data_IF_326676802216
#
_entry.id   IF_326676802216
#
_cell.length_a   1.000
_cell.length_b   1.000
_cell.length_c   1.000
_cell.angle_alpha   90.00
_cell.angle_beta   90.00
_cell.angle_gamma   90.00
#
_symmetry.space_group_name_H-M   'P 1'
#
loop_
_entity.id
_entity.type
_entity.pdbx_description
1 polymer ?
#
# COMPACT_ATOMS: atom_id res chain seq x y z
N UNK A 1 94.45 32.60 -56.96
CA UNK A 1 94.60 30.94 -55.92
C UNK A 1 94.41 31.06 -54.27
N UNK A 2 93.36 31.62 -53.74
CA UNK A 2 93.99 31.59 -52.45
C UNK A 2 93.26 30.83 -51.79
N UNK A 3 94.43 29.64 -50.87
CA UNK A 3 94.21 28.27 -50.25
C UNK A 3 94.03 29.01 -48.96
N UNK A 4 92.69 28.57 -48.16
CA UNK A 4 92.19 29.10 -47.01
C UNK A 4 92.86 27.78 -45.81
N UNK A 5 93.88 28.80 -45.14
CA UNK A 5 94.26 27.89 -44.22
C UNK A 5 93.19 27.71 -42.74
N UNK A 6 92.70 26.43 -42.68
CA UNK A 6 91.58 26.49 -41.79
C UNK A 6 92.44 26.22 -40.26
N UNK A 7 92.63 27.08 -39.31
CA UNK A 7 93.81 26.89 -38.28
C UNK A 7 92.90 25.16 -37.44
N UNK A 8 94.29 24.70 -37.08
CA UNK A 8 93.90 23.42 -36.28
C UNK A 8 93.16 23.34 -34.99
N UNK A 9 92.95 24.86 -34.03
CA UNK A 9 92.49 25.23 -33.29
C UNK A 9 90.89 25.29 -33.51
N UNK A 10 90.45 25.74 -34.46
CA UNK A 10 88.96 26.02 -35.03
C UNK A 10 88.63 24.56 -35.05
N UNK A 11 88.78 23.50 -35.44
CA UNK A 11 88.55 22.11 -35.91
C UNK A 11 88.22 20.96 -34.59
N UNK A 12 89.28 21.62 -33.48
CA UNK A 12 89.50 20.83 -32.19
C UNK A 12 88.46 21.20 -31.51
N UNK A 13 87.52 22.82 -31.39
CA UNK A 13 86.81 23.03 -31.14
C UNK A 13 85.24 22.61 -31.58
N UNK A 14 85.03 22.51 -32.97
CA UNK A 14 83.98 21.73 -33.43
C UNK A 14 84.08 20.38 -33.05
N UNK A 15 85.42 19.50 -33.05
CA UNK A 15 84.99 18.35 -32.64
C UNK A 15 84.47 18.35 -31.28
N UNK A 16 85.28 18.80 -30.65
CA UNK A 16 85.02 18.56 -28.44
C UNK A 16 82.87 18.90 -28.59
N UNK A 17 82.00 19.95 -29.58
CA UNK A 17 80.92 20.05 -29.80
C UNK A 17 80.31 19.29 -30.00
N UNK A 18 80.62 18.47 -31.13
CA UNK A 18 79.90 17.32 -31.06
C UNK A 18 80.08 16.24 -30.46
N UNK A 19 81.29 15.68 -30.07
CA UNK A 19 81.17 14.96 -28.69
C UNK A 19 80.48 15.30 -27.70
N UNK A 20 80.44 16.48 -26.96
CA UNK A 20 79.61 16.77 -26.03
C UNK A 20 78.28 17.12 -26.67
N UNK A 21 78.02 17.11 -27.44
CA UNK A 21 76.14 16.59 -27.94
C UNK A 21 75.75 15.01 -28.47
N UNK A 22 77.15 14.52 -28.64
CA UNK A 22 76.43 13.13 -28.83
C UNK A 22 76.25 12.57 -27.54
N UNK A 23 77.63 12.58 -26.63
CA UNK A 23 77.09 12.30 -25.47
C UNK A 23 76.15 12.67 -24.42
N UNK A 24 75.67 14.03 -24.66
CA UNK A 24 73.87 14.40 -24.38
C UNK A 24 73.14 13.82 -24.48
N UNK A 25 72.81 13.46 -25.83
CA UNK A 25 72.05 12.50 -26.63
C UNK A 25 72.07 11.09 -26.32
N UNK A 26 73.04 10.56 -26.22
CA UNK A 26 73.00 9.21 -25.22
C UNK A 26 73.25 8.78 -23.99
N UNK A 27 73.25 10.14 -22.98
CA UNK A 27 72.23 10.25 -21.76
C UNK A 27 70.77 10.36 -21.83
N UNK A 28 70.21 11.09 -22.55
CA UNK A 28 69.14 11.39 -22.89
C UNK A 28 68.16 10.02 -23.10
N UNK A 29 68.75 9.65 -24.66
CA UNK A 29 68.56 8.34 -24.30
C UNK A 29 67.95 7.19 -23.70
N UNK A 30 69.62 6.88 -22.80
CA UNK A 30 69.58 5.91 -21.76
C UNK A 30 68.59 6.11 -20.38
N UNK A 31 68.03 7.63 -20.25
CA UNK A 31 67.13 7.84 -19.22
C UNK A 31 65.63 7.87 -19.87
N UNK A 32 65.44 8.03 -21.14
CA UNK A 32 64.30 7.53 -21.40
C UNK A 32 64.01 5.75 -21.94
N UNK A 33 65.12 5.16 -22.11
CA UNK A 33 65.49 3.38 -21.86
C UNK A 33 65.21 3.28 -20.54
N UNK A 34 65.38 3.83 -19.58
CA UNK A 34 65.46 3.22 -18.27
C UNK A 34 63.78 3.92 -17.74
N UNK A 35 63.23 4.92 -18.12
CA UNK A 35 61.66 5.33 -18.13
C UNK A 35 61.18 4.04 -18.74
N UNK A 36 61.00 3.88 -19.75
CA UNK A 36 60.39 2.94 -20.65
C UNK A 36 60.32 1.26 -19.70
N UNK A 37 61.84 1.05 -19.56
CA UNK A 37 61.41 -0.36 -18.32
C UNK A 37 60.58 -0.09 -17.14
N UNK A 38 60.86 0.75 -16.77
CA UNK A 38 59.72 1.00 -15.47
C UNK A 38 58.37 0.93 -15.62
N UNK A 39 57.84 1.49 -16.84
CA UNK A 39 56.60 1.61 -17.23
C UNK A 39 56.00 -0.05 -17.86
N UNK A 40 57.01 -0.42 -18.51
CA UNK A 40 56.86 -1.75 -18.96
C UNK A 40 56.65 -2.95 -17.76
N UNK A 41 57.40 -2.59 -17.07
CA UNK A 41 57.55 -3.74 -15.73
C UNK A 41 56.26 -3.06 -14.91
N UNK A 42 55.52 -2.04 -14.53
CA UNK A 42 54.35 -1.96 -14.09
C UNK A 42 53.32 -2.55 -14.96
N UNK A 43 53.13 -2.31 -15.99
CA UNK A 43 52.27 -2.71 -17.43
C UNK A 43 52.30 -4.55 -16.94
N UNK A 44 53.00 -5.14 -17.13
CA UNK A 44 53.28 -6.40 -16.59
C UNK A 44 52.72 -6.77 -15.37
N UNK A 45 53.01 -6.15 -14.08
CA UNK A 45 52.29 -6.20 -13.01
C UNK A 45 51.03 -6.29 -12.76
N UNK A 46 50.33 -4.91 -13.48
CA UNK A 46 49.06 -4.96 -13.41
C UNK A 46 48.50 -5.91 -14.47
N UNK A 47 48.61 -6.37 -15.74
CA UNK A 47 48.28 -7.30 -16.18
C UNK A 47 48.28 -8.62 -15.45
N UNK A 48 49.77 -8.66 -14.68
CA UNK A 48 49.30 -10.27 -13.66
C UNK A 48 48.61 -10.41 -13.22
N UNK A 49 48.06 -9.12 -12.54
CA UNK A 49 47.04 -9.17 -11.10
C UNK A 49 45.63 -9.09 -11.90
N UNK A 50 45.45 -8.53 -13.05
CA UNK A 50 43.88 -8.83 -13.54
C UNK A 50 43.93 -10.27 -14.11
N UNK A 51 44.45 -10.70 -14.64
CA UNK A 51 45.26 -12.18 -14.92
C UNK A 51 44.71 -13.08 -13.65
N UNK A 52 45.08 -12.91 -12.48
CA UNK A 52 44.56 -13.46 -11.31
C UNK A 52 43.33 -13.37 -10.93
N UNK A 53 42.61 -11.87 -11.00
CA UNK A 53 41.55 -11.53 -10.53
C UNK A 53 40.23 -12.14 -11.80
N UNK A 54 40.70 -12.50 -13.14
CA UNK A 54 40.21 -12.96 -13.78
C UNK A 54 40.07 -14.69 -13.73
N UNK A 55 41.15 -15.20 -13.40
CA UNK A 55 40.89 -16.57 -13.59
C UNK A 55 40.52 -17.24 -11.70
N UNK A 56 40.57 -16.21 -11.09
CA UNK A 56 39.15 -16.19 -9.59
C UNK A 56 37.76 -16.35 -10.19
N UNK A 57 37.60 -15.35 -10.99
CA UNK A 57 36.15 -14.81 -11.44
C UNK A 57 35.65 -16.23 -12.45
N UNK A 58 36.79 -16.66 -13.02
CA UNK A 58 36.05 -17.97 -14.10
C UNK A 58 35.77 -19.22 -13.50
N UNK A 59 36.66 -19.36 -12.37
CA UNK A 59 36.60 -20.31 -11.20
C UNK A 59 35.05 -19.87 -10.77
N UNK A 60 34.61 -19.01 -9.88
CA UNK A 60 33.67 -19.21 -9.32
C UNK A 60 32.28 -18.85 -10.30
N UNK A 61 32.40 -18.18 -11.64
CA UNK A 61 31.60 -18.81 -12.97
C UNK A 61 31.56 -20.52 -12.76
N UNK A 62 32.32 -21.08 -13.05
CA UNK A 62 32.29 -22.61 -13.02
C UNK A 62 31.72 -23.16 -11.59
N UNK A 63 31.77 -22.94 -10.46
CA UNK A 63 31.25 -22.90 -9.64
C UNK A 63 29.51 -23.13 -9.47
N UNK A 64 29.37 -21.75 -9.80
CA UNK A 64 27.80 -21.22 -10.34
C UNK A 64 26.85 -22.13 -10.99
N UNK A 65 28.24 -22.55 -12.08
CA UNK A 65 27.44 -23.06 -13.16
C UNK A 65 27.10 -24.85 -12.82
N UNK A 66 28.19 -25.29 -11.88
CA UNK A 66 28.42 -26.14 -11.15
C UNK A 66 26.81 -26.76 -10.50
N UNK A 67 26.33 -25.35 -9.41
CA UNK A 67 25.62 -25.88 -8.72
C UNK A 67 24.10 -25.30 -9.45
N UNK A 68 23.79 -24.36 -10.24
CA UNK A 68 22.99 -24.13 -11.32
C UNK A 68 22.60 -25.38 -11.67
N UNK A 69 23.89 -26.27 -12.47
CA UNK A 69 23.60 -28.01 -12.93
C UNK A 69 22.81 -28.94 -11.68
N UNK A 70 22.93 -28.84 -10.76
CA UNK A 70 23.16 -29.53 -9.33
C UNK A 70 21.38 -29.39 -9.11
N UNK A 71 21.14 -27.85 -9.15
CA UNK A 71 19.94 -27.48 -8.72
C UNK A 71 19.25 -27.51 -9.95
N UNK A 72 19.40 -27.78 -11.21
CA UNK A 72 18.36 -28.28 -12.09
C UNK A 72 18.08 -29.79 -12.23
N UNK A 73 19.25 -30.31 -11.91
CA UNK A 73 18.94 -32.03 -11.82
C UNK A 73 18.01 -32.25 -10.54
N UNK A 74 17.97 -31.64 -9.07
CA UNK A 74 16.94 -31.81 -8.36
C UNK A 74 15.47 -31.54 -9.18
N UNK A 75 14.94 -32.13 -9.07
CA UNK A 75 13.50 -31.57 -9.86
C UNK A 75 12.53 -31.29 -8.34
N UNK A 76 12.90 -29.49 -8.10
CA UNK A 76 12.14 -29.41 -6.76
C UNK A 76 10.52 -28.84 -7.59
N UNK A 77 10.20 -29.79 -6.37
CA UNK A 77 8.58 -29.40 -6.12
C UNK A 77 8.42 -28.01 -6.95
N UNK A 78 7.13 -27.88 -7.61
CA UNK A 78 7.37 -26.36 -7.50
C UNK A 78 6.56 -25.64 -6.29
N UNK A 79 7.39 -26.17 -4.68
CA UNK A 79 7.02 -25.79 -3.85
C UNK A 79 7.57 -24.50 -3.51
N UNK A 80 6.41 -23.28 -3.77
CA UNK A 80 6.64 -22.08 -2.90
C UNK A 80 8.01 -21.13 -2.91
N UNK A 81 8.29 -20.02 -3.05
CA UNK A 81 9.36 -19.32 -2.98
C UNK A 81 9.40 -18.87 -1.55
N UNK A 82 11.14 -19.22 -1.18
CA UNK A 82 11.38 -19.02 0.03
C UNK A 82 10.80 -17.74 0.68
N UNK A 83 10.55 -17.52 2.15
CA UNK A 83 9.91 -16.02 2.48
C UNK A 83 11.10 -15.51 2.18
N UNK A 84 12.51 -15.66 2.18
CA UNK A 84 13.78 -14.80 2.24
C UNK A 84 13.55 -14.25 0.59
N UNK A 85 13.21 -15.01 -0.77
CA UNK A 85 13.24 -14.96 -1.88
C UNK A 85 11.97 -13.44 -1.64
N UNK A 86 10.77 -14.33 -1.89
CA UNK A 86 9.85 -13.25 -2.17
C UNK A 86 9.87 -12.14 -1.09
N UNK A 87 10.80 -11.86 -0.08
CA UNK A 87 11.07 -10.44 0.99
C UNK A 87 11.54 -9.36 -0.34
N UNK A 88 13.27 -10.05 -0.64
CA UNK A 88 14.11 -9.81 -1.46
C UNK A 88 13.36 -8.98 -2.56
N UNK A 89 12.74 -9.99 -3.77
CA UNK A 89 11.64 -9.42 -4.76
C UNK A 89 10.88 -8.37 -4.16
N UNK A 90 10.29 -8.31 -3.49
CA UNK A 90 9.60 -7.22 -2.73
C UNK A 90 10.47 -5.80 -2.27
N UNK A 91 11.87 -5.98 -1.87
CA UNK A 91 12.16 -4.63 -1.46
C UNK A 91 12.96 -4.06 -2.82
N UNK A 92 13.50 -4.62 -3.73
CA UNK A 92 14.06 -5.05 -5.37
C UNK A 92 12.71 -4.17 -6.11
N UNK A 93 11.55 -4.59 -6.63
CA UNK A 93 10.66 -3.92 -6.33
C UNK A 93 10.49 -2.37 -6.06
N UNK A 94 10.57 -2.28 -4.83
CA UNK A 94 10.30 -1.10 -4.33
C UNK A 94 11.82 -0.59 -4.56
N UNK A 95 12.68 -0.33 -5.56
CA UNK A 95 13.58 0.42 -5.72
C UNK A 95 15.01 0.16 -4.82
N UNK A 96 15.12 -1.02 -3.86
CA UNK A 96 16.27 -1.19 -3.10
C UNK A 96 17.05 -2.00 -3.66
N UNK A 97 18.32 -1.60 -3.57
CA UNK A 97 19.91 -2.58 -4.01
C UNK A 97 19.92 -3.82 -3.07
N UNK A 98 19.85 -5.08 -3.64
CA UNK A 98 20.01 -6.07 -2.99
C UNK A 98 20.83 -6.36 -1.82
N UNK A 99 22.10 -5.28 -1.38
CA UNK A 99 22.89 -5.43 -0.71
C UNK A 99 21.94 -4.83 0.66
N UNK A 100 21.75 -3.77 0.92
CA UNK A 100 20.43 -3.11 1.27
C UNK A 100 19.43 -3.80 1.71
N UNK A 101 18.37 -4.61 0.89
CA UNK A 101 17.04 -5.66 1.05
C UNK A 101 18.20 -6.77 2.04
N UNK A 102 19.37 -7.14 1.84
CA UNK A 102 19.52 -8.13 2.47
C UNK A 102 19.74 -8.04 3.92
N UNK A 103 20.78 -6.89 4.48
CA UNK A 103 20.45 -6.22 5.44
C UNK A 103 19.14 -6.35 6.10
N UNK A 104 18.40 -5.37 5.65
CA UNK A 104 16.74 -5.24 6.11
C UNK A 104 16.13 -6.74 6.52
N UNK A 105 16.22 -7.96 5.23
CA UNK A 105 16.15 -8.94 6.01
C UNK A 105 16.75 -9.66 7.39
N UNK A 106 17.91 -9.24 7.84
CA UNK A 106 18.26 -9.28 8.91
C UNK A 106 17.59 -9.06 9.87
N UNK A 107 17.48 -7.29 9.94
CA UNK A 107 16.44 -6.91 10.91
C UNK A 107 15.15 -7.30 11.00
N UNK A 108 14.36 -7.49 9.78
CA UNK A 108 13.10 -8.28 9.92
C UNK A 108 12.98 -9.43 10.48
N UNK A 109 14.06 -10.65 10.11
CA UNK A 109 13.61 -11.41 11.00
C UNK A 109 14.22 -11.30 12.45
N UNK A 110 15.16 -10.24 12.91
CA UNK A 110 15.36 -10.40 14.55
C UNK A 110 14.06 -9.36 14.93
N UNK A 111 13.41 -8.83 14.39
CA UNK A 111 11.61 -8.17 14.43
C UNK A 111 10.93 -9.36 15.01
N UNK A 112 10.88 -10.10 13.75
CA UNK A 112 9.79 -11.40 13.91
C UNK A 112 9.87 -12.43 15.28
N UNK A 113 11.78 -12.22 15.36
CA UNK A 113 12.00 -12.91 16.43
C UNK A 113 11.80 -12.07 18.12
N UNK A 114 11.93 -10.70 17.90
CA UNK A 114 11.72 -10.01 19.26
C UNK A 114 9.85 -10.19 19.78
N UNK A 115 9.09 -10.12 18.44
CA UNK A 115 7.65 -10.35 18.04
C UNK A 115 7.12 -11.41 18.83
N UNK A 116 7.81 -12.62 18.15
CA UNK A 116 7.50 -13.55 18.89
C UNK A 116 7.65 -13.66 20.42
N UNK A 117 8.74 -13.37 20.82
CA UNK A 117 8.91 -13.61 22.62
C UNK A 117 7.39 -12.61 22.96
N UNK A 118 6.67 -13.79 23.70
CA UNK A 118 5.67 -13.18 24.96
C UNK A 118 6.04 -12.29 25.35
N UNK A 119 5.01 -10.58 25.46
CA UNK A 119 5.54 -9.67 26.39
C UNK A 119 5.55 -10.54 27.91
N UNK A 120 6.38 -9.77 28.82
CA UNK A 120 6.81 -10.07 30.07
C UNK A 120 5.50 -9.88 31.02
N UNK A 121 5.68 -10.37 32.05
CA UNK A 121 4.71 -10.65 32.94
C UNK A 121 4.52 -9.15 33.35
N UNK A 122 5.26 -8.07 33.25
CA UNK A 122 5.00 -6.57 33.66
C UNK A 122 4.35 -6.04 32.40
N UNK A 123 5.06 -6.29 31.43
CA UNK A 123 4.28 -5.62 30.15
C UNK A 123 2.73 -6.16 30.09
N UNK A 124 2.75 -7.16 30.15
CA UNK A 124 1.29 -7.87 29.80
C UNK A 124 0.20 -7.17 31.26
N UNK A 125 0.66 -7.18 32.16
CA UNK A 125 -0.26 -6.60 33.39
C UNK A 125 -0.29 -4.98 32.77
N UNK A 126 0.93 -4.47 33.03
CA UNK A 126 0.97 -2.90 32.56
C UNK A 126 -0.29 -2.83 31.60
N UNK A 127 0.20 -3.32 29.88
CA UNK A 127 -1.27 -3.37 29.19
C UNK A 127 -2.43 -3.71 29.88
N UNK A 128 -2.98 -4.63 30.51
CA UNK A 128 -3.75 -5.04 31.04
C UNK A 128 -4.44 -3.79 31.72
N UNK A 129 -3.89 -3.27 32.74
CA UNK A 129 -4.32 -2.37 33.67
C UNK A 129 -4.75 -1.06 32.79
N UNK A 130 -3.73 -0.69 31.53
CA UNK A 130 -4.01 0.63 31.10
C UNK A 130 -5.56 0.51 30.01
N UNK A 131 -5.99 -1.02 29.56
CA UNK A 131 -6.98 -1.03 28.68
C UNK A 131 -8.24 -0.90 29.76
N UNK A 132 -8.23 -1.13 31.02
CA UNK A 132 -9.30 -0.98 31.61
C UNK A 132 -9.18 0.88 32.47
N UNK A 133 -8.22 1.89 31.51
CA UNK A 133 -8.69 2.85 31.92
C UNK A 133 -7.31 3.74 32.64
N UNK A 134 -6.87 2.92 33.47
CA UNK A 134 -5.38 3.07 33.98
C UNK A 134 -4.43 4.13 34.14
N UNK A 135 -3.86 5.35 34.39
CA UNK A 135 -2.88 6.05 33.85
C UNK A 135 -1.14 4.66 34.25
N UNK A 136 -0.19 5.02 33.06
CA UNK A 136 0.76 4.26 33.05
C UNK A 136 1.52 4.08 34.57
N UNK A 137 1.22 5.28 35.35
CA UNK A 137 2.09 5.56 36.75
C UNK A 137 0.65 4.92 37.90
N UNK A 138 -0.18 4.72 37.96
CA UNK A 138 -1.27 3.89 38.55
C UNK A 138 -1.00 2.33 38.16
N UNK A 139 -0.97 2.07 37.00
CA UNK A 139 -0.31 0.69 36.86
C UNK A 139 0.84 -0.42 37.22
N UNK A 140 1.90 1.16 37.25
CA UNK A 140 3.38 0.92 37.62
C UNK A 140 2.98 0.42 39.61
N UNK A 141 2.61 1.52 40.08
CA UNK A 141 2.31 1.00 41.59
C UNK A 141 1.26 0.14 41.40
N UNK A 142 -0.12 -0.40 40.79
CA UNK A 142 -0.40 -1.81 41.32
C UNK A 142 0.62 -2.83 41.06
N UNK A 143 1.09 -2.86 40.10
CA UNK A 143 2.23 -4.15 39.89
C UNK A 143 3.12 -3.76 41.43
N UNK A 144 3.70 -2.84 41.70
CA UNK A 144 4.60 -3.01 42.86
C UNK A 144 4.28 -3.29 43.84
N UNK A 145 2.86 -3.44 44.06
CA UNK A 145 1.65 -3.72 45.03
C UNK A 145 1.24 -5.45 44.76
N UNK A 146 1.53 -5.45 43.96
CA UNK A 146 1.20 -7.04 43.30
C UNK A 146 2.20 -7.12 43.43
N UNK A 147 3.72 -7.20 43.00
CA UNK A 147 4.80 -7.97 43.35
C UNK A 147 5.21 -7.73 44.91
N UNK A 148 4.94 -6.98 45.47
CA UNK A 148 4.57 -6.91 47.11
C UNK A 148 3.58 -7.74 47.84
N UNK A 149 3.22 -8.69 46.82
CA UNK A 149 2.10 -9.23 47.59
C UNK A 149 0.83 -8.62 48.46
N UNK A 150 0.14 -7.23 48.16
CA UNK A 150 -0.71 -6.45 48.56
C UNK A 150 -1.85 -6.04 48.39
N UNK A 151 -2.06 -6.52 46.83
CA UNK A 151 -2.54 -6.36 45.91
C UNK A 151 -4.23 -7.55 45.89
N UNK A 152 -5.14 -7.06 46.19
CA UNK A 152 -6.06 -7.72 46.80
C UNK A 152 -6.31 -7.93 48.26
N UNK A 153 -5.33 -8.00 49.17
CA UNK A 153 -5.41 -8.10 50.80
C UNK A 153 -6.22 -7.29 50.99
N UNK A 154 -7.62 -7.66 51.29
CA UNK A 154 -8.88 -6.67 51.90
C UNK A 154 -8.00 -6.42 53.28
N UNK A 155 -7.74 -4.99 53.37
CA UNK A 155 -7.72 -4.61 54.82
C UNK A 155 -8.82 -4.91 55.82
N UNK A 156 -8.24 -5.30 56.97
CA UNK A 156 -9.39 -5.31 58.16
C UNK A 156 -10.68 -4.02 57.81
N UNK A 157 -11.54 -4.63 57.35
CA UNK A 157 -12.49 -3.47 57.15
C UNK A 157 -13.42 -3.04 58.29
N UNK A 158 -12.74 -1.91 59.05
CA UNK A 158 -13.30 -1.61 60.19
C UNK A 158 -14.73 -0.64 59.42
N UNK A 159 -16.16 -1.63 60.17
CA UNK A 159 -17.29 -0.95 60.07
C UNK A 159 -17.44 0.08 61.00
N UNK A 160 -17.80 1.13 60.62
CA UNK A 160 -17.83 2.34 60.91
C UNK A 160 -18.91 2.88 60.74
N UNK A 161 -20.35 2.63 61.87
CA UNK A 161 -21.60 3.15 61.68
C UNK A 161 -21.38 4.48 62.10
N UNK A 162 -22.04 5.30 61.04
CA UNK A 162 -22.22 6.64 60.91
C UNK A 162 -24.27 6.73 61.47
N UNK A 163 -23.86 7.28 62.26
CA UNK A 163 -25.91 7.71 62.68
C UNK A 163 -25.56 9.19 61.66
N UNK A 164 -26.63 9.22 61.17
CA UNK A 164 -26.88 9.96 59.95
C UNK A 164 -28.33 10.53 60.86
N UNK A 165 -28.35 11.53 61.47
CA UNK A 165 -29.64 12.31 61.92
C UNK A 165 -29.99 13.15 60.62
N UNK A 166 -31.01 12.63 59.97
CA UNK A 166 -31.48 13.83 59.04
C UNK A 166 -32.97 14.67 59.39
N UNK A 167 -32.45 15.66 59.96
CA UNK A 167 -33.65 16.58 60.33
C UNK A 167 -34.27 17.31 59.19
N UNK A 168 -35.61 17.05 59.00
CA UNK A 168 -36.30 17.49 58.36
C UNK A 168 -36.92 18.93 58.50
N UNK A 169 -36.72 19.72 57.99
CA UNK A 169 -37.09 21.17 58.13
C UNK A 169 -38.51 21.30 57.60
N UNK A 170 -39.77 21.22 58.40
CA UNK A 170 -40.78 20.70 57.76
C UNK A 170 -41.45 22.45 57.41
N UNK A 171 -41.59 23.04 56.46
CA UNK A 171 -42.50 24.37 55.79
C UNK A 171 -43.62 24.26 56.11
N UNK A 172 -44.91 25.47 56.77
CA UNK A 172 -45.51 25.78 56.85
C UNK A 172 -46.57 25.71 55.75
N UNK A 173 -47.69 25.18 55.48
CA UNK A 173 -48.56 25.13 54.28
C UNK A 173 -49.09 26.80 54.03
N UNK A 174 -48.99 27.26 52.71
CA UNK A 174 -49.32 28.44 52.71
C UNK A 174 -50.88 28.87 52.74
N UNK A 175 -51.25 29.75 53.25
CA UNK A 175 -52.96 30.07 53.23
C UNK A 175 -53.66 30.57 52.47
N UNK A 176 -54.46 29.86 52.38
CA UNK A 176 -55.63 29.83 51.35
C UNK A 176 -56.30 31.29 51.31
N UNK A 177 -56.34 32.08 50.41
CA UNK A 177 -56.97 33.20 49.97
C UNK A 177 -58.25 33.14 48.96
N UNK A 178 -59.31 32.88 49.69
CA UNK A 178 -60.34 33.02 48.37
C UNK A 178 -61.06 34.65 47.67
N UNK A 179 -61.02 33.96 46.34
CA UNK A 179 -61.26 35.12 46.01
C UNK A 179 -62.57 35.16 44.94
N UNK A 180 -63.61 36.11 45.42
CA UNK A 180 -65.15 35.85 45.14
C UNK A 180 -65.40 36.37 43.96
N UNK A 181 -66.01 35.28 43.06
CA UNK A 181 -66.04 35.85 41.95
C UNK A 181 -67.36 36.07 41.49
N UNK A 182 -68.18 37.27 41.47
CA UNK A 182 -69.47 37.87 41.05
C UNK A 182 -69.74 37.60 39.41
N UNK A 183 -70.21 36.27 38.77
CA UNK A 183 -70.68 35.74 37.65
C UNK A 183 -71.86 36.06 37.70
N UNK A 184 -72.07 37.22 36.16
CA UNK A 184 -73.19 37.93 36.28
C UNK A 184 -73.50 36.92 34.45
N UNK A 185 -75.06 36.54 34.62
CA UNK A 185 -75.37 35.89 33.51
C UNK A 185 -76.17 36.56 33.15
N UNK A 186 -75.80 36.66 31.34
CA UNK A 186 -77.02 36.70 30.09
C UNK A 186 -77.86 35.48 30.08
N UNK A 187 -78.86 35.70 30.33
CA UNK A 187 -80.18 34.83 29.41
C UNK A 187 -80.45 34.94 28.08
N UNK A 188 -79.59 34.29 27.36
CA UNK A 188 -80.20 34.20 25.98
C UNK A 188 -81.37 33.13 25.80
N UNK A 189 -82.63 33.03 24.80
CA UNK A 189 -83.51 32.94 24.77
C UNK A 189 -83.19 31.75 23.43
N UNK A 190 -83.03 30.33 23.01
CA UNK A 190 -82.78 29.47 22.42
C UNK A 190 -83.21 29.74 21.47
N UNK A 191 -83.55 30.31 20.32
CA UNK A 191 -84.02 29.66 19.09
C UNK A 191 -83.76 28.19 18.56
N UNK A 192 -84.68 27.43 18.11
CA UNK A 192 -84.44 26.28 17.63
C UNK A 192 -84.07 26.12 15.90
N UNK A 193 -82.89 25.18 16.13
CA UNK A 193 -82.43 24.86 15.16
C UNK A 193 -83.02 23.83 14.15
N UNK A 194 -83.05 23.50 12.68
CA UNK A 194 -83.89 22.79 11.77
C UNK A 194 -82.53 21.27 11.77
N UNK A 195 -82.98 20.15 12.21
CA UNK A 195 -82.48 19.10 11.34
C UNK A 195 -81.37 19.35 10.47
N UNK A 196 -79.98 19.31 10.41
CA UNK A 196 -79.04 18.84 9.88
C UNK A 196 -79.07 17.35 9.04
N UNK A 197 -79.36 16.62 7.89
CA UNK A 197 -79.11 15.25 7.36
C UNK A 197 -77.61 15.35 7.28
N UNK A 198 -77.15 14.34 7.29
CA UNK A 198 -75.32 14.14 6.77
C UNK A 198 -75.26 12.72 6.05
N UNK A 199 -75.45 13.54 4.75
CA UNK A 199 -75.29 11.87 3.83
C UNK A 199 -73.64 11.46 4.14
N UNK A 200 -73.36 10.18 3.95
CA UNK A 200 -72.48 9.37 3.95
C UNK A 200 -72.11 8.70 2.69
N UNK A 201 -71.50 9.05 1.66
CA UNK A 201 -70.54 9.08 0.31
C UNK A 201 -69.38 7.49 0.97
N UNK A 202 -69.71 6.65 0.35
CA UNK A 202 -69.20 5.04 1.03
C UNK A 202 -67.99 5.22 -0.48
N UNK A 203 -66.85 5.41 -0.15
CA UNK A 203 -65.54 4.85 -1.22
C UNK A 203 -65.32 3.66 -1.34
N UNK A 204 -66.11 3.58 -2.59
CA UNK A 204 -65.63 2.29 -3.16
C UNK A 204 -64.58 2.01 -4.31
N UNK A 205 -63.19 2.04 -3.79
CA UNK A 205 -62.09 1.69 -4.59
C UNK A 205 -62.32 0.77 -5.79
N UNK A 206 -62.54 1.58 -6.77
CA UNK A 206 -62.27 0.64 -7.85
C UNK A 206 -60.74 0.39 -8.60
N UNK A 207 -60.46 -0.52 -8.32
CA UNK A 207 -59.14 -1.53 -8.50
C UNK A 207 -59.00 -0.60 -9.94
N UNK A 208 -58.08 -0.03 -10.35
CA UNK A 208 -57.35 0.16 -11.90
C UNK A 208 -56.67 -1.59 -12.01
N UNK A 209 -57.07 -2.33 -12.39
CA UNK A 209 -56.58 -3.28 -13.14
C UNK A 209 -55.64 -2.82 -14.65
N UNK A 210 -55.49 -1.62 -14.91
CA UNK A 210 -55.27 -1.42 -16.15
C UNK A 210 -53.92 -1.49 -15.96
N UNK A 211 -52.77 -1.34 -14.83
CA UNK A 211 -51.62 -0.59 -15.20
C UNK A 211 -50.58 -2.45 -15.14
N UNK A 212 -50.89 -3.52 -14.30
CA UNK A 212 -51.10 -4.64 -13.84
C UNK A 212 -50.52 -5.79 -15.44
N UNK A 213 -51.63 -5.38 -16.32
CA UNK A 213 -52.03 -5.32 -18.13
C UNK A 213 -50.74 -5.17 -18.77
N UNK A 214 -50.72 -3.75 -18.79
CA UNK A 214 -49.89 -2.86 -19.56
C UNK A 214 -48.27 -3.24 -18.95
N UNK A 215 -48.32 -3.60 -17.51
CA UNK A 215 -46.70 -4.23 -17.54
C UNK A 215 -46.37 -5.47 -17.80
N UNK A 216 -47.28 -6.72 -17.50
CA UNK A 216 -47.55 -7.63 -18.35
C UNK A 216 -46.96 -7.91 -19.36
N UNK A 217 -47.68 -6.91 -20.56
CA UNK A 217 -47.14 -6.87 -22.13
C UNK A 217 -46.08 -6.69 -21.98
N UNK A 218 -45.66 -5.10 -21.55
CA UNK A 218 -44.20 -5.15 -21.39
C UNK A 218 -42.97 -5.68 -21.34
N UNK A 219 -43.50 -6.57 -20.26
CA UNK A 219 -42.35 -7.47 -19.65
C UNK A 219 -42.66 -8.53 -20.43
N UNK A 220 -43.41 -9.34 -20.91
CA UNK A 220 -43.85 -10.01 -22.39
C UNK A 220 -42.80 -10.14 -23.47
N UNK A 221 -43.40 -8.53 -23.89
CA UNK A 221 -42.49 -8.07 -25.43
C UNK A 221 -41.23 -7.94 -25.35
N UNK A 222 -40.40 -7.61 -24.01
CA UNK A 222 -39.24 -7.66 -23.35
C UNK A 222 -38.14 -8.96 -23.39
N UNK A 223 -39.32 -9.85 -23.23
CA UNK A 223 -38.60 -11.70 -23.51
C UNK A 223 -38.60 -11.87 -24.91
N UNK A 224 -39.69 -11.18 -26.08
CA UNK A 224 -39.72 -12.06 -27.01
C UNK A 224 -38.88 -11.40 -27.87
N UNK A 225 -38.17 -10.60 -27.88
CA UNK A 225 -37.37 -10.20 -28.82
C UNK A 225 -36.16 -11.72 -28.60
N UNK A 226 -36.37 -12.23 -29.92
CA UNK A 226 -35.31 -13.21 -29.98
C UNK A 226 -34.05 -12.86 -30.15
N UNK A 227 -32.85 -12.45 -29.34
CA UNK A 227 -31.36 -11.82 -29.38
C UNK A 227 -31.19 -12.25 -30.93
N UNK A 228 -31.01 -11.17 -31.97
CA UNK A 228 -30.88 -11.49 -33.11
C UNK A 228 -29.36 -11.63 -32.95
N UNK A 229 -29.09 -12.24 -34.31
CA UNK A 229 -27.43 -12.77 -34.59
C UNK A 229 -26.63 -11.55 -34.18
N UNK A 230 -26.94 -10.24 -34.92
CA UNK A 230 -26.18 -8.90 -35.20
C UNK A 230 -25.87 -8.29 -33.18
N UNK A 231 -27.39 -8.69 -32.34
CA UNK A 231 -27.14 -8.19 -30.75
C UNK A 231 -26.36 -9.37 -30.51
N UNK A 232 -26.32 -10.44 -30.56
CA UNK A 232 -25.57 -11.62 -30.11
C UNK A 232 -23.53 -11.19 -30.15
N UNK A 233 -23.85 -11.07 -31.97
CA UNK A 233 -22.23 -10.34 -32.26
C UNK A 233 -21.41 -9.28 -31.41
N UNK A 234 -22.72 -8.08 -31.71
CA UNK A 234 -22.35 -6.65 -30.59
C UNK A 234 -21.59 -7.36 -28.85
N UNK A 235 -22.75 -8.30 -28.79
CA UNK A 235 -22.04 -8.44 -27.15
C UNK A 235 -21.13 -9.64 -26.82
N UNK A 236 -20.53 -10.27 -27.90
CA UNK A 236 -19.35 -10.94 -28.28
C UNK A 236 -18.11 -10.14 -28.37
N UNK A 237 -18.30 -8.78 -29.26
CA UNK A 237 -17.13 -7.87 -29.44
C UNK A 237 -17.77 -6.39 -29.15
N UNK A 238 -18.22 -5.90 -27.84
CA UNK A 238 -18.17 -4.81 -27.72
C UNK A 238 -17.65 -3.70 -28.76
N UNK A 239 -18.41 -2.74 -29.24
CA UNK A 239 -17.63 -1.70 -30.03
C UNK A 239 -16.57 -1.07 -28.91
N UNK A 240 -15.43 -0.36 -29.49
CA UNK A 240 -14.28 0.03 -28.82
C UNK A 240 -15.21 1.12 -28.41
N UNK A 241 -15.87 2.16 -28.64
CA UNK A 241 -16.66 3.00 -27.51
C UNK A 241 -17.39 2.66 -26.81
N UNK A 242 -17.80 1.25 -27.01
CA UNK A 242 -19.03 0.83 -25.63
C UNK A 242 -17.82 0.39 -24.29
N UNK A 243 -17.30 0.01 -24.97
CA UNK A 243 -15.38 -0.36 -24.12
C UNK A 243 -14.98 0.42 -23.01
N UNK A 244 -14.97 1.93 -24.17
CA UNK A 244 -14.15 2.99 -23.59
C UNK A 244 -15.21 3.23 -22.68
N UNK A 245 -16.62 3.77 -22.97
CA UNK A 245 -17.68 4.38 -22.45
C UNK A 245 -17.54 3.19 -20.95
N UNK A 246 -17.71 1.81 -20.64
CA UNK A 246 -17.68 0.97 -19.71
C UNK A 246 -16.28 1.22 -18.93
N UNK A 247 -15.13 1.27 -19.27
CA UNK A 247 -13.82 1.82 -18.45
C UNK A 247 -14.20 2.73 -17.96
N UNK A 248 -14.57 4.31 -18.29
CA UNK A 248 -14.38 5.34 -18.19
C UNK A 248 -16.00 5.27 -17.00
N UNK A 249 -16.77 5.33 -17.00
CA UNK A 249 -17.86 4.41 -16.20
C UNK A 249 -17.64 3.78 -14.72
N UNK A 250 -16.76 2.65 -14.83
CA UNK A 250 -15.94 1.75 -14.10
C UNK A 250 -14.48 2.78 -13.16
N UNK A 251 -14.06 3.36 -13.71
CA UNK A 251 -12.90 4.67 -13.55
C UNK A 251 -13.70 5.22 -12.22
N UNK A 252 -14.50 6.39 -12.60
CA UNK A 252 -15.44 7.42 -12.14
C UNK A 252 -16.10 6.77 -11.02
N UNK A 253 -16.75 5.23 -11.17
CA UNK A 253 -17.51 4.75 -10.04
C UNK A 253 -16.56 4.21 -9.02
N UNK A 254 -15.24 4.30 -9.50
CA UNK A 254 -14.00 3.44 -8.20
C UNK A 254 -13.61 4.89 -7.60
N UNK A 255 -13.35 5.96 -8.34
CA UNK A 255 -12.37 7.01 -7.95
C UNK A 255 -13.68 7.55 -6.40
N UNK A 256 -14.75 7.38 -6.95
CA UNK A 256 -15.90 7.79 -5.61
C UNK A 256 -16.20 7.34 -4.62
N UNK A 257 -15.88 6.03 -5.12
CA UNK A 257 -15.34 4.67 -4.24
C UNK A 257 -14.58 4.85 -3.20
N UNK A 258 -13.19 5.33 -3.71
CA UNK A 258 -11.84 5.62 -2.73
C UNK A 258 -11.74 6.95 -2.29
N UNK A 259 -12.88 7.64 -2.61
CA UNK A 259 -13.16 8.60 -1.85
C UNK A 259 -12.43 10.27 -1.57
N UNK A 260 -11.32 9.84 -2.60
CA UNK A 260 -10.26 10.90 -3.02
C UNK A 260 -10.40 12.40 -3.20
N UNK A 261 -9.38 13.06 -1.76
CA UNK A 261 -9.91 14.68 -1.38
C UNK A 261 -9.02 14.97 -2.48
N UNK A 262 -9.55 16.35 -3.34
CA UNK A 262 -8.74 17.41 -4.40
C UNK A 262 -7.73 17.17 -4.91
N UNK A 263 -6.87 15.97 -4.63
CA UNK A 263 -5.03 15.87 -5.27
C UNK A 263 -5.28 14.37 -5.66
N UNK A 264 -5.67 14.09 -6.88
CA UNK A 264 -5.57 12.57 -7.30
C UNK A 264 -3.99 12.86 -8.03
N UNK A 265 -2.82 11.94 -7.72
CA UNK A 265 -1.86 11.83 -8.56
C UNK A 265 -2.27 10.80 -9.79
N UNK A 266 -1.04 11.43 -10.54
CA UNK A 266 -0.91 10.68 -11.79
C UNK A 266 -0.78 9.31 -11.52
N UNK A 267 -0.22 8.71 -10.85
CA UNK A 267 -0.02 6.99 -10.52
C UNK A 267 -1.22 6.65 -10.07
N UNK A 268 -1.93 7.26 -9.48
CA UNK A 268 -3.19 6.94 -9.04
C UNK A 268 -4.63 6.84 -10.04
N UNK A 269 -4.15 7.95 -11.13
CA UNK A 269 -5.07 7.82 -12.16
C UNK A 269 -4.66 6.81 -13.02
N UNK A 270 -3.77 6.47 -13.41
CA UNK A 270 -2.58 5.48 -14.24
C UNK A 270 -3.36 3.93 -13.29
N UNK A 271 -3.13 3.69 -12.35
CA UNK A 271 -3.47 2.91 -11.40
C UNK A 271 -5.04 2.40 -11.22
N UNK A 272 -5.82 3.09 -11.30
CA UNK A 272 -7.48 3.09 -11.30
C UNK A 272 -7.68 2.66 -12.60
N UNK A 273 -7.25 3.61 -13.68
CA UNK A 273 -7.35 3.17 -15.54
C UNK A 273 -6.98 1.54 -15.59
N UNK A 274 -5.98 0.68 -15.37
CA UNK A 274 -5.20 -0.43 -15.60
C UNK A 274 -6.37 -1.14 -14.53
N UNK A 275 -6.95 -0.83 -13.74
CA UNK A 275 -7.49 -1.49 -12.84
C UNK A 275 -9.20 -1.64 -13.73
N UNK A 276 -9.70 -0.57 -13.91
CA UNK A 276 -11.19 -0.27 -14.86
C UNK A 276 -10.56 -1.60 -15.66
N UNK A 277 -9.89 -1.74 -16.64
CA UNK A 277 -9.55 -2.16 -17.72
C UNK A 277 -9.56 -3.56 -17.45
N UNK A 278 -8.39 -4.00 -16.45
CA UNK A 278 -8.58 -5.40 -15.97
C UNK A 278 -9.76 -6.20 -15.47
N UNK A 279 -10.80 -4.91 -15.00
CA UNK A 279 -12.09 -5.14 -14.41
C UNK A 279 -13.20 -5.86 -15.69
N UNK A 280 -13.24 -4.81 -16.50
CA UNK A 280 -14.06 -4.87 -18.14
C UNK A 280 -13.34 -6.22 -18.45
N UNK A 281 -12.21 -6.02 -18.83
CA UNK A 281 -11.93 -7.83 -19.63
C UNK A 281 -11.91 -9.21 -18.86
N UNK A 282 -12.22 -8.99 -16.73
CA UNK A 282 -12.50 -9.86 -16.53
C UNK A 282 -13.96 -9.96 -16.57
N UNK A 283 -14.66 -8.85 -16.66
CA UNK A 283 -16.02 -8.95 -16.99
C UNK A 283 -16.91 -10.03 -17.71
N UNK A 284 -16.34 -9.65 -19.37
CA UNK A 284 -16.59 -10.04 -20.29
C UNK A 284 -16.18 -11.29 -20.42
N UNK A 285 -14.81 -11.77 -19.97
CA UNK A 285 -14.58 -13.31 -19.96
C UNK A 285 -15.69 -14.87 -19.41
N UNK A 286 -16.36 -14.37 -18.26
CA UNK A 286 -17.47 -15.65 -18.18
C UNK A 286 -18.69 -15.42 -18.67
N UNK A 287 -18.77 -14.21 -18.92
CA UNK A 287 -20.46 -14.27 -20.21
C UNK A 287 -19.96 -14.68 -21.03
N UNK A 288 -18.87 -14.28 -22.10
CA UNK A 288 -18.40 -15.14 -23.26
C UNK A 288 -18.25 -16.70 -23.07
N UNK A 289 -17.90 -17.38 -22.19
CA UNK A 289 -17.72 -18.62 -22.12
C UNK A 289 -18.62 -19.06 -21.92
N UNK A 290 -20.34 -18.81 -21.14
CA UNK A 290 -21.32 -19.04 -21.01
C UNK A 290 -21.74 -19.34 -22.06
N UNK A 291 -22.03 -17.99 -22.91
CA UNK A 291 -22.72 -17.76 -24.26
C UNK A 291 -22.10 -18.69 -24.92
N UNK A 292 -20.92 -19.36 -25.35
CA UNK A 292 -20.48 -20.15 -25.78
C UNK A 292 -20.87 -21.91 -25.79
N UNK A 293 -21.26 -22.02 -24.35
CA UNK A 293 -21.53 -23.01 -23.83
C UNK A 293 -23.25 -23.01 -24.16
N UNK A 294 -24.12 -22.17 -24.14
CA UNK A 294 -25.19 -21.96 -24.19
C UNK A 294 -25.44 -21.99 -25.61
N UNK A 295 -24.66 -21.47 -26.71
CA UNK A 295 -24.96 -21.18 -28.62
C UNK A 295 -24.50 -22.42 -29.17
N UNK A 296 -24.12 -24.13 -27.86
CA UNK A 296 -23.79 -24.70 -28.35
C UNK A 296 -22.44 -25.09 -29.12
N UNK A 297 -21.74 -24.00 -29.13
CA UNK A 297 -20.46 -24.05 -30.39
C UNK A 297 -19.43 -24.67 -29.19
N UNK A 298 -19.00 -25.68 -28.95
CA UNK A 298 -18.44 -26.39 -28.81
C UNK A 298 -17.89 -28.16 -30.14
N UNK A 299 -16.42 -27.41 -30.86
CA UNK A 299 -15.54 -28.48 -31.30
C UNK A 299 -14.91 -29.08 -30.32
#
# INVERSE_FOLDING_TARGET
>A
MAKNKVTHSKVKKVVKKEVLATKKMAKLANKKASSNKKEVAKAKRIVKKEKAKNLKQDKDIEMLKAEIAKLKSKKVSRGRVSEYNLFIRKQIKSGMSFTKAAKQWSKYKALQEKNKRKPSAYNQFIGSQMRLGKTWAESVALWRLAKAGKLGKKGKTRTVTKTVVKTRVIKPKPKIKYRTRTLTKTIVKKVPQKPKTRTVTKIVKSGSDVDSKMLREMISSSMSRSISRDDISSMINPDDEEIAFKIIQTYFKEIARYGFKKQLTLDEIINAYFYALARVKRKNAPEAEKAVREAGITK
#
